data_IF_517556681626
#
_entry.id   IF_517556681626
#
_cell.length_a   1.000
_cell.length_b   1.000
_cell.length_c   1.000
_cell.angle_alpha   90.00
_cell.angle_beta   90.00
_cell.angle_gamma   90.00
#
_symmetry.space_group_name_H-M   'P 1'
#
loop_
_entity.id
_entity.type
_entity.pdbx_description
1 polymer ?
#
# COMPACT_ATOMS: atom_id res chain seq x y z
N UNK A 1 -59.24 -15.88 18.57
CA UNK A 1 -57.24 -15.90 18.58
C UNK A 1 -56.35 -15.73 17.16
N UNK A 2 -55.69 -15.05 16.98
CA UNK A 2 -54.67 -15.00 15.55
C UNK A 2 -53.69 -14.95 16.41
N UNK A 3 -52.98 -16.36 15.69
CA UNK A 3 -51.44 -17.06 15.72
C UNK A 3 -50.75 -15.47 14.60
N UNK A 4 -49.74 -14.23 15.41
CA UNK A 4 -48.99 -14.04 14.93
C UNK A 4 -47.66 -14.50 14.33
N UNK A 5 -47.83 -15.35 13.24
CA UNK A 5 -46.47 -15.67 13.21
C UNK A 5 -44.99 -14.60 13.09
N UNK A 6 -43.88 -14.95 13.67
CA UNK A 6 -42.69 -13.72 13.71
C UNK A 6 -42.02 -13.69 12.38
N UNK A 7 -41.78 -12.86 11.79
CA UNK A 7 -41.54 -12.28 10.38
C UNK A 7 -40.19 -12.41 10.87
N UNK A 8 -39.23 -13.99 9.89
CA UNK A 8 -38.23 -13.92 10.32
C UNK A 8 -37.62 -13.34 9.22
N UNK A 9 -37.13 -11.98 9.93
CA UNK A 9 -35.85 -10.71 9.03
C UNK A 9 -34.63 -11.67 8.41
N UNK A 10 -34.97 -12.08 7.32
CA UNK A 10 -33.78 -12.67 6.96
C UNK A 10 -32.44 -11.66 6.69
N UNK A 11 -31.66 -11.66 7.88
CA UNK A 11 -30.14 -10.98 7.98
C UNK A 11 -29.52 -10.88 6.57
N UNK A 12 -29.63 -10.49 5.35
CA UNK A 12 -29.11 -10.05 4.44
C UNK A 12 -27.96 -9.95 4.84
N UNK A 13 -26.68 -10.82 4.93
CA UNK A 13 -25.32 -10.65 5.25
C UNK A 13 -24.27 -9.26 4.51
N UNK A 14 -24.47 -8.02 4.76
CA UNK A 14 -23.52 -7.09 4.05
C UNK A 14 -22.45 -7.20 3.69
N UNK A 15 -22.01 -8.36 4.41
CA UNK A 15 -20.27 -7.99 4.69
C UNK A 15 -19.21 -8.41 3.29
N UNK A 16 -19.61 -9.50 2.90
CA UNK A 16 -19.02 -9.69 1.41
C UNK A 16 -18.89 -9.17 0.47
N UNK A 17 -19.87 -8.64 0.03
CA UNK A 17 -19.87 -7.43 -1.38
C UNK A 17 -18.93 -6.26 -1.02
N UNK A 18 -18.95 -5.64 0.59
CA UNK A 18 -18.60 -4.67 0.59
C UNK A 18 -17.04 -4.77 1.06
N UNK A 19 -16.70 -5.96 1.58
CA UNK A 19 -14.96 -6.48 1.82
C UNK A 19 -14.44 -6.49 0.32
N UNK A 20 -14.99 -7.57 -0.63
CA UNK A 20 -14.90 -7.73 -1.76
C UNK A 20 -14.34 -6.54 -2.26
N UNK A 21 -14.95 -5.07 -2.64
CA UNK A 21 -14.97 -3.81 -3.24
C UNK A 21 -13.95 -3.36 -2.78
N UNK A 22 -13.94 -2.94 -0.98
CA UNK A 22 -12.91 -2.98 -0.62
C UNK A 22 -11.24 -3.57 -1.08
N UNK A 23 -10.65 -4.14 -0.96
CA UNK A 23 -9.60 -5.28 -1.65
C UNK A 23 -9.44 -5.18 -2.73
N UNK A 24 -10.35 -5.26 -3.78
CA UNK A 24 -10.62 -4.34 -4.97
C UNK A 24 -9.50 -3.40 -5.45
N UNK A 25 -10.27 -2.23 -4.81
CA UNK A 25 -10.00 -0.66 -5.13
C UNK A 25 -8.18 -0.57 -4.50
N UNK A 26 -8.02 -1.93 -3.15
CA UNK A 26 -6.85 -1.80 -2.58
C UNK A 26 -5.62 -2.35 -3.46
N UNK A 27 -5.94 -3.08 -4.20
CA UNK A 27 -5.17 -4.42 -5.20
C UNK A 27 -4.87 -2.94 -6.17
N UNK A 28 -5.96 -2.22 -6.63
CA UNK A 28 -5.63 -1.67 -8.16
C UNK A 28 -4.83 -0.60 -7.79
N UNK A 29 -4.78 0.00 -6.20
CA UNK A 29 -4.13 1.64 -6.09
C UNK A 29 -3.07 0.89 -5.75
N UNK A 30 -2.36 -0.54 -5.23
CA UNK A 30 -1.27 -0.90 -4.87
C UNK A 30 -0.55 -1.17 -6.32
N UNK A 31 -1.05 -1.63 -7.57
CA UNK A 31 -0.62 -1.77 -8.67
C UNK A 31 -0.36 -0.70 -9.41
N UNK A 32 -1.27 0.24 -9.44
CA UNK A 32 -0.75 1.80 -10.01
C UNK A 32 0.02 2.89 -9.00
N UNK A 33 0.63 2.20 -7.77
CA UNK A 33 1.09 3.01 -7.11
C UNK A 33 2.73 2.14 -7.73
N UNK A 34 2.52 1.01 -7.68
CA UNK A 34 3.78 0.55 -7.95
C UNK A 34 4.50 0.92 -9.41
N UNK A 35 3.53 0.93 -10.59
CA UNK A 35 3.40 1.36 -11.51
C UNK A 35 4.47 2.69 -11.75
N UNK A 36 3.52 3.74 -10.45
CA UNK A 36 4.00 5.12 -10.63
C UNK A 36 5.45 5.40 -9.89
N UNK A 37 5.64 4.42 -8.95
CA UNK A 37 7.11 4.58 -8.27
C UNK A 37 7.93 4.13 -9.31
N UNK A 38 8.00 3.22 -10.12
CA UNK A 38 8.91 2.87 -10.83
C UNK A 38 8.69 3.92 -11.94
N UNK A 39 8.04 4.22 -12.43
CA UNK A 39 8.41 5.54 -13.68
C UNK A 39 9.09 6.81 -12.72
N UNK A 40 8.53 7.29 -11.41
CA UNK A 40 9.17 8.13 -10.90
C UNK A 40 11.21 8.24 -10.48
N UNK A 41 10.75 7.14 -10.07
CA UNK A 41 12.25 6.66 -10.03
C UNK A 41 12.97 6.52 -11.37
N UNK A 42 12.38 5.90 -12.33
CA UNK A 42 13.28 5.88 -13.40
C UNK A 42 13.68 7.57 -14.63
N UNK A 43 12.59 7.96 -14.39
CA UNK A 43 12.89 9.25 -14.48
C UNK A 43 13.85 10.53 -13.91
N UNK A 44 13.55 10.53 -11.98
CA UNK A 44 14.20 10.91 -10.98
C UNK A 44 15.44 10.43 -11.34
N UNK A 45 16.24 9.26 -11.77
CA UNK A 45 17.21 8.92 -11.46
C UNK A 45 18.21 9.44 -12.84
N UNK A 46 17.50 9.92 -13.64
CA UNK A 46 18.40 10.47 -14.35
C UNK A 46 18.85 12.03 -14.32
N UNK A 47 18.80 12.28 -13.19
CA UNK A 47 19.81 13.80 -12.51
C UNK A 47 19.66 13.80 -11.13
N UNK A 48 19.21 12.37 -10.54
CA UNK A 48 19.33 12.38 -9.24
C UNK A 48 19.89 11.03 -8.89
N UNK A 49 21.01 10.97 -7.71
CA UNK A 49 21.62 9.63 -6.96
C UNK A 49 20.18 9.30 -7.00
N UNK A 50 21.02 7.58 -6.47
CA UNK A 50 19.33 6.31 -6.81
C UNK A 50 19.16 6.70 -5.34
N UNK A 51 19.35 7.06 -4.29
CA UNK A 51 18.92 7.08 -2.63
C UNK A 51 17.83 8.25 -2.78
N UNK A 52 18.40 9.59 -3.71
CA UNK A 52 17.53 10.78 -3.45
C UNK A 52 15.88 9.98 -4.70
N UNK A 53 16.40 9.54 -5.65
CA UNK A 53 15.51 9.08 -6.64
C UNK A 53 14.48 8.68 -5.90
N UNK A 54 15.13 7.51 -5.36
CA UNK A 54 13.94 6.55 -4.50
C UNK A 54 12.88 7.70 -3.74
N UNK A 55 13.62 8.20 -2.76
CA UNK A 55 13.28 8.91 -1.36
C UNK A 55 12.12 9.94 -2.16
N UNK A 56 12.33 10.67 -3.16
CA UNK A 56 11.40 11.21 -3.99
C UNK A 56 10.32 10.67 -4.26
N UNK A 57 10.34 9.70 -5.19
CA UNK A 57 9.56 8.81 -5.95
C UNK A 57 8.32 8.31 -5.15
N UNK A 58 9.55 7.43 -3.87
CA UNK A 58 8.53 7.10 -2.66
C UNK A 58 7.34 7.98 -1.85
N UNK A 59 7.84 9.28 -1.52
CA UNK A 59 7.32 10.08 -0.92
C UNK A 59 6.18 10.68 -1.39
N UNK A 60 6.44 10.83 -2.82
CA UNK A 60 5.11 11.32 -3.89
C UNK A 60 4.03 10.15 -4.03
N UNK A 61 4.41 8.95 -4.12
CA UNK A 61 3.97 7.62 -4.11
C UNK A 61 3.32 7.25 -2.88
N UNK A 62 3.53 7.38 -1.62
CA UNK A 62 2.75 7.12 -0.52
C UNK A 62 2.23 8.24 0.01
N UNK A 63 2.45 9.72 -0.69
CA UNK A 63 1.13 10.84 0.06
C UNK A 63 -0.07 10.38 -1.14
N UNK A 64 0.31 10.08 -2.81
CA UNK A 64 -0.74 10.01 -3.23
C UNK A 64 -1.50 8.46 -3.23
N UNK A 65 -0.93 7.36 -2.89
CA UNK A 65 -1.64 6.02 -2.37
C UNK A 65 -2.29 6.39 -0.87
N UNK A 66 -1.58 7.28 0.21
CA UNK A 66 -2.53 7.19 1.47
C UNK A 66 -4.06 8.13 1.06
N UNK A 67 -3.58 9.21 0.13
CA UNK A 67 -5.46 10.25 -0.41
C UNK A 67 -6.12 8.98 -1.19
N UNK A 68 -5.77 8.57 -1.82
CA UNK A 68 -6.64 7.34 -2.85
C UNK A 68 -7.34 6.35 -2.21
N UNK A 69 -6.22 5.60 -0.76
CA UNK A 69 -6.93 4.93 0.04
C UNK A 69 -7.83 5.29 1.05
N UNK A 70 -7.67 6.20 1.44
CA UNK A 70 -8.45 7.09 2.34
C UNK A 70 -9.87 7.34 1.47
N UNK A 71 -9.90 8.08 0.34
CA UNK A 71 -11.07 8.46 -0.65
C UNK A 71 -11.50 7.09 -1.03
N UNK A 72 -11.28 6.28 -1.60
CA UNK A 72 -11.81 4.74 -2.27
C UNK A 72 -12.09 3.74 -1.23
N UNK A 73 -10.83 3.15 -0.30
CA UNK A 73 -11.28 2.23 -0.04
C UNK A 73 -11.78 2.34 1.54
N UNK A 74 -11.16 3.33 1.85
CA UNK A 74 -11.98 3.56 3.65
C UNK A 74 -13.07 4.78 3.91
N UNK A 75 -13.85 4.64 2.92
CA UNK A 75 -15.11 5.92 3.12
C UNK A 75 -15.76 5.39 3.95
N UNK A 76 -15.89 6.08 5.20
CA UNK A 76 -16.23 6.73 6.49
C UNK A 76 -16.15 5.58 7.68
N UNK A 77 -14.53 5.18 7.74
CA UNK A 77 -14.04 4.86 8.74
C UNK A 77 -13.81 5.93 9.29
N UNK A 78 -13.68 5.87 11.12
CA UNK A 78 -13.36 7.50 12.17
C UNK A 78 -11.87 6.41 12.17
N UNK A 79 -10.92 6.33 11.35
CA UNK A 79 -9.45 6.33 11.82
C UNK A 79 -9.17 7.59 12.07
N UNK A 80 -8.57 7.67 13.46
CA UNK A 80 -7.89 8.90 13.93
C UNK A 80 -6.76 9.09 13.26
N UNK A 81 -7.18 10.59 12.49
CA UNK A 81 -5.95 10.76 11.42
C UNK A 81 -4.61 10.72 11.92
N UNK A 82 -4.12 10.90 13.02
CA UNK A 82 -2.78 10.76 13.58
C UNK A 82 -2.32 9.26 13.50
N UNK A 83 -2.96 8.87 13.90
CA UNK A 83 -2.49 6.87 13.90
C UNK A 83 -2.79 6.60 12.83
N UNK A 84 -3.39 7.22 11.57
CA UNK A 84 -2.89 7.23 9.77
C UNK A 84 -1.77 7.93 9.74
N UNK A 85 -1.59 8.53 9.78
CA UNK A 85 0.12 9.10 9.40
C UNK A 85 0.89 8.38 10.50
N UNK A 86 0.76 7.98 11.16
CA UNK A 86 1.93 7.35 12.18
C UNK A 86 2.34 5.93 11.83
N UNK A 87 1.48 5.52 11.07
CA UNK A 87 1.04 4.04 10.80
C UNK A 87 1.92 4.39 9.04
N UNK A 88 1.20 4.74 8.10
CA UNK A 88 1.79 5.47 6.93
C UNK A 88 3.49 5.64 6.94
N UNK A 89 3.84 6.92 7.97
CA UNK A 89 4.88 7.47 8.51
C UNK A 89 6.18 6.23 8.08
N UNK A 90 5.85 5.51 9.29
CA UNK A 90 6.42 4.03 9.86
C UNK A 90 6.67 3.29 8.64
N UNK A 91 5.73 2.73 7.84
CA UNK A 91 5.58 2.17 6.65
C UNK A 91 6.63 2.96 5.69
N UNK A 92 6.45 3.70 5.37
CA UNK A 92 7.25 4.65 4.11
C UNK A 92 8.78 3.89 5.13
N UNK A 93 8.82 4.64 5.99
CA UNK A 93 10.57 4.45 6.35
C UNK A 93 11.17 2.97 6.18
N UNK A 94 10.19 1.82 6.08
CA UNK A 94 10.75 0.73 6.18
C UNK A 94 10.95 0.59 4.54
N UNK A 95 9.43 0.64 3.64
CA UNK A 95 9.68 0.59 2.47
C UNK A 95 10.71 1.35 1.47
N UNK A 96 11.41 2.71 2.60
CA UNK A 96 12.76 3.15 1.78
C UNK A 96 13.85 2.94 2.23
N UNK A 97 13.86 2.06 3.11
CA UNK A 97 14.72 1.17 3.98
C UNK A 97 15.19 -0.12 3.45
N UNK A 98 14.31 -0.92 2.80
CA UNK A 98 14.15 -2.08 1.89
C UNK A 98 14.82 -1.59 0.17
N UNK A 99 13.35 -0.79 -0.37
CA UNK A 99 13.72 -0.84 -1.35
C UNK A 99 15.27 0.49 -1.81
N UNK A 100 15.60 1.19 -0.99
CA UNK A 100 16.70 2.12 -1.13
C UNK A 100 18.28 0.49 -0.90
N UNK A 101 18.02 0.04 -0.05
CA UNK A 101 18.94 -1.14 0.33
C UNK A 101 18.86 -2.17 -1.08
N UNK A 102 18.05 -2.63 -1.39
CA UNK A 102 17.90 -2.94 -2.55
C UNK A 102 18.41 -2.93 -4.23
N UNK A 103 18.48 -1.67 -4.10
CA UNK A 103 19.32 -0.74 -5.28
C UNK A 103 20.60 -0.65 -4.84
N UNK A 104 20.70 0.01 -3.94
CA UNK A 104 22.20 -0.20 -3.51
C UNK A 104 23.62 -1.41 -3.14
N UNK A 105 22.73 -2.51 -2.75
CA UNK A 105 23.26 -3.90 -3.23
C UNK A 105 23.05 -4.28 -3.96
N UNK A 106 21.89 -4.37 -5.33
CA UNK A 106 22.45 -4.15 -6.77
C UNK A 106 23.64 -3.33 -7.37
N UNK A 107 23.94 -2.06 -6.87
CA UNK A 107 25.06 -1.18 -7.81
C UNK A 107 26.32 -1.75 -7.13
N UNK A 108 26.56 -2.32 -5.97
CA UNK A 108 27.52 -2.92 -5.79
C UNK A 108 28.01 -3.86 -6.65
N UNK A 109 27.28 -4.74 -6.97
CA UNK A 109 27.67 -6.38 -8.04
C UNK A 109 27.32 -5.64 -9.19
N UNK A 110 26.65 -4.46 -9.82
CA UNK A 110 26.60 -3.66 -11.20
C UNK A 110 26.66 -2.53 -10.76
N UNK A 111 27.93 -1.87 -11.14
CA UNK A 111 28.33 -0.51 -10.83
C UNK A 111 27.92 0.17 -12.19
N UNK A 112 27.94 -0.33 -13.37
CA UNK A 112 27.99 -0.01 -14.34
C UNK A 112 25.79 -0.27 -14.51
N UNK A 113 25.48 -0.63 -14.11
CA UNK A 113 23.71 -0.46 -14.26
C UNK A 113 22.98 0.42 -14.55
N UNK A 114 22.16 0.30 -15.71
CA UNK A 114 21.49 1.42 -16.36
C UNK A 114 20.09 1.86 -15.14
N UNK A 115 19.62 3.07 -15.16
CA UNK A 115 18.55 3.39 -14.43
C UNK A 115 17.60 2.24 -14.78
N UNK A 116 17.27 2.00 -15.80
CA UNK A 116 16.18 0.78 -16.19
C UNK A 116 16.59 -0.49 -15.29
N UNK A 117 17.31 -1.02 -16.03
CA UNK A 117 17.98 -2.18 -14.59
C UNK A 117 17.59 -2.14 -13.25
N UNK A 118 17.77 -0.54 -12.76
CA UNK A 118 17.76 -0.36 -11.15
C UNK A 118 16.44 -0.76 -10.82
N UNK A 119 15.26 -0.09 -11.58
CA UNK A 119 13.91 -0.15 -11.68
C UNK A 119 13.58 -1.62 -11.83
N UNK A 120 13.88 -2.34 -12.21
CA UNK A 120 13.39 -3.47 -12.05
C UNK A 120 13.65 -4.84 -10.88
N UNK A 121 14.76 -4.20 -10.15
CA UNK A 121 15.02 -4.62 -9.23
C UNK A 121 14.23 -3.52 -7.85
N UNK A 122 13.75 -2.20 -8.22
CA UNK A 122 12.97 -1.13 -7.25
C UNK A 122 11.32 -2.06 -7.53
N UNK A 123 11.12 -2.31 -8.11
CA UNK A 123 9.46 -2.91 -8.60
C UNK A 123 9.45 -4.16 -7.65
N UNK A 124 10.17 -5.17 -8.09
CA UNK A 124 9.98 -6.57 -6.71
C UNK A 124 9.98 -6.52 -5.09
N UNK A 125 11.15 -4.91 -4.77
CA UNK A 125 11.59 -4.74 -3.70
C UNK A 125 10.30 -3.93 -3.13
N UNK A 126 9.44 -2.95 -3.59
CA UNK A 126 8.39 -2.09 -3.75
C UNK A 126 7.18 -3.15 -3.23
N UNK A 127 6.92 -4.67 -4.18
CA UNK A 127 6.04 -5.31 -4.50
C UNK A 127 5.85 -6.11 -2.85
N UNK A 128 6.92 -6.41 -2.16
CA UNK A 128 7.04 -7.28 -1.54
C UNK A 128 6.84 -6.24 -0.55
N UNK A 129 7.33 -4.84 -0.13
CA UNK A 129 6.69 -4.17 0.87
C UNK A 129 4.83 -4.12 1.07
N UNK A 130 4.65 -3.82 -0.10
CA UNK A 130 3.51 -4.20 -0.32
C UNK A 130 2.49 -5.05 0.60
N UNK A 131 2.94 -6.05 0.05
CA UNK A 131 2.45 -7.56 0.51
C UNK A 131 3.10 -7.79 2.13
N UNK A 132 4.36 -7.30 2.79
CA UNK A 132 3.83 -7.09 4.03
C UNK A 132 3.19 -6.15 4.88
N UNK A 133 3.36 -4.49 4.02
CA UNK A 133 1.92 -3.95 4.57
C UNK A 133 0.53 -4.55 4.66
N UNK A 134 0.32 -5.38 3.57
CA UNK A 134 -1.27 -5.86 3.60
C UNK A 134 -1.47 -6.80 4.45
N UNK A 135 -0.04 -8.21 4.66
CA UNK A 135 -0.75 -8.94 5.86
C UNK A 135 -0.42 -8.11 6.95
N UNK A 136 0.16 -7.02 7.30
CA UNK A 136 0.32 -6.61 8.80
C UNK A 136 -1.02 -5.50 8.99
N UNK A 137 -1.20 -5.18 8.13
CA UNK A 137 -2.50 -4.73 8.17
C UNK A 137 -3.68 -5.29 8.41
N UNK A 138 -3.95 -6.11 7.92
CA UNK A 138 -4.94 -7.34 7.92
C UNK A 138 -4.65 -8.37 9.37
N UNK A 139 -3.37 -8.26 9.72
CA UNK A 139 -3.42 -8.87 11.12
C UNK A 139 -3.80 -8.21 12.28
N UNK A 140 -3.80 -6.53 12.35
CA UNK A 140 -3.88 -5.86 12.68
C UNK A 140 -5.68 -5.41 12.81
N UNK A 141 -5.75 -5.36 11.94
CA UNK A 141 -7.72 -5.52 11.83
C UNK A 141 -8.50 -5.95 12.65
N UNK A 142 -8.12 -7.50 12.58
CA UNK A 142 -8.68 -8.66 12.56
C UNK A 142 -8.07 -9.07 14.45
N UNK A 143 -7.30 -8.69 15.07
CA UNK A 143 -7.19 -8.94 16.46
C UNK A 143 -8.25 -7.94 17.04
N UNK A 144 -8.44 -6.92 16.78
CA UNK A 144 -9.75 -5.98 17.13
C UNK A 144 -11.02 -6.67 17.04
N UNK A 145 -11.48 -7.26 16.06
CA UNK A 145 -12.91 -7.89 16.10
C UNK A 145 -13.31 -8.91 17.43
N UNK A 146 -12.09 -9.83 18.11
CA UNK A 146 -12.15 -11.04 19.15
C UNK A 146 -12.32 -10.58 20.50
N UNK A 147 -11.89 -8.96 20.75
CA UNK A 147 -12.59 -8.36 21.94
C UNK A 147 -14.07 -7.91 22.15
#
# INVERSE_FOLDING_TARGET
MRRLSPRRSASTRPGRAVLTREVFWFVVIGVASTVAQALLYWVLRHWSPPVLANFVSLLVVTVLNTEANRRLTFRGSVVRVLQAHLAAGGLFVLAYLVTSGAVLLFRHYRPTASPAAETLVLVPSFALVTVVRFTVLRMVVFRHRHR
#
